data_IF_216289541124
#
_entry.id   IF_216289541124
#
_cell.length_a   1.000
_cell.length_b   1.000
_cell.length_c   1.000
_cell.angle_alpha   90.00
_cell.angle_beta   90.00
_cell.angle_gamma   90.00
#
_symmetry.space_group_name_H-M   'P 1'
#
loop_
_entity.id
_entity.type
_entity.pdbx_description
1 polymer ?
#
# COMPACT_ATOMS: atom_id res chain seq x y z
N UNK A 1 9.27 4.54 -21.00
CA UNK A 1 9.10 5.71 -22.22
C UNK A 1 8.27 6.83 -21.63
N UNK A 2 8.02 7.66 -21.59
CA UNK A 2 7.43 8.79 -21.53
C UNK A 2 6.36 8.55 -22.20
N UNK A 3 4.90 8.25 -21.58
CA UNK A 3 3.86 8.26 -22.53
C UNK A 3 3.33 9.76 -23.05
N UNK A 4 3.85 9.89 -24.09
CA UNK A 4 3.34 11.37 -24.91
C UNK A 4 1.89 11.69 -25.03
N UNK A 5 1.22 10.74 -25.14
CA UNK A 5 -0.64 10.91 -24.98
C UNK A 5 -0.80 11.43 -23.74
N UNK A 6 -0.28 10.88 -22.80
CA UNK A 6 -1.07 10.60 -21.32
C UNK A 6 -0.55 12.63 -20.95
N UNK A 7 0.24 13.24 -21.36
CA UNK A 7 1.22 14.12 -21.08
C UNK A 7 0.32 15.29 -22.10
N UNK A 8 0.40 15.12 -23.39
CA UNK A 8 -0.39 16.09 -23.99
C UNK A 8 -1.47 17.05 -23.06
N UNK A 9 -2.77 16.39 -22.48
CA UNK A 9 -3.93 17.02 -22.18
C UNK A 9 -3.24 17.82 -20.96
N UNK A 10 -2.36 17.31 -20.10
CA UNK A 10 -1.71 18.10 -18.87
C UNK A 10 -0.89 19.01 -19.26
N UNK A 11 -0.14 18.95 -20.22
CA UNK A 11 0.68 20.34 -20.84
C UNK A 11 -0.46 21.21 -21.25
N UNK A 12 -1.33 20.66 -22.04
CA UNK A 12 -2.09 21.86 -22.46
C UNK A 12 -2.73 22.64 -21.49
N UNK A 13 -3.44 21.91 -20.37
CA UNK A 13 -3.65 22.69 -19.57
C UNK A 13 -3.07 23.85 -18.85
N UNK A 14 -1.85 23.47 -18.78
CA UNK A 14 -0.61 24.09 -18.07
C UNK A 14 0.35 25.37 -19.43
N UNK A 15 -0.90 25.36 -20.17
CA UNK A 15 -0.24 26.25 -21.78
C UNK A 15 -0.17 28.08 -21.04
N UNK A 16 -0.74 28.26 -20.28
CA UNK A 16 -1.02 29.73 -19.64
C UNK A 16 -0.24 29.94 -18.67
N UNK A 17 0.91 29.08 -18.63
CA UNK A 17 2.01 29.32 -17.11
C UNK A 17 3.21 29.43 -17.68
N UNK A 18 4.14 30.37 -17.02
CA UNK A 18 5.36 30.52 -17.66
C UNK A 18 6.30 29.23 -17.66
N UNK A 19 6.85 29.30 -19.56
CA UNK A 19 7.76 27.65 -19.23
C UNK A 19 7.88 27.12 -18.68
N UNK A 20 9.42 27.49 -17.58
CA UNK A 20 9.73 26.96 -16.58
C UNK A 20 8.82 26.15 -15.50
N UNK A 21 8.01 26.69 -15.38
CA UNK A 21 6.64 26.67 -13.95
C UNK A 21 6.20 25.06 -14.75
N UNK A 22 5.30 25.29 -15.61
CA UNK A 22 5.07 24.32 -16.57
C UNK A 22 5.90 22.91 -16.66
N UNK A 23 7.50 22.99 -16.69
CA UNK A 23 7.87 22.28 -16.92
C UNK A 23 8.53 21.63 -15.64
N UNK A 24 8.11 22.44 -14.43
CA UNK A 24 8.81 21.77 -12.83
C UNK A 24 7.59 20.87 -12.97
N UNK A 25 6.62 21.45 -12.92
CA UNK A 25 4.88 20.62 -12.58
C UNK A 25 5.54 19.52 -13.46
N UNK A 26 5.68 19.32 -14.82
CA UNK A 26 5.53 17.73 -15.56
C UNK A 26 6.46 17.21 -14.83
N UNK A 27 7.77 17.89 -14.53
CA UNK A 27 8.66 16.84 -14.45
C UNK A 27 8.40 15.98 -12.83
N UNK A 28 7.78 16.91 -11.75
CA UNK A 28 7.25 16.06 -10.67
C UNK A 28 6.19 15.54 -11.40
N UNK A 29 5.04 14.97 -12.12
CA UNK A 29 4.34 14.63 -12.14
C UNK A 29 4.80 13.36 -13.09
N UNK A 30 5.71 13.34 -13.73
CA UNK A 30 6.63 12.01 -14.18
C UNK A 30 7.19 11.15 -12.96
N UNK A 31 7.77 12.20 -12.00
CA UNK A 31 8.57 11.42 -10.53
C UNK A 31 7.33 10.63 -10.27
N UNK A 32 6.07 10.89 -10.24
CA UNK A 32 4.95 10.32 -9.10
C UNK A 32 4.50 8.92 -10.10
N UNK A 33 4.57 9.52 -11.75
CA UNK A 33 4.06 7.90 -12.28
C UNK A 33 5.14 6.96 -12.44
N UNK A 34 6.28 6.70 -11.78
CA UNK A 34 7.83 6.21 -11.65
C UNK A 34 7.94 6.22 -10.19
N UNK A 35 6.97 6.63 -9.27
CA UNK A 35 7.09 5.93 -8.23
C UNK A 35 6.83 4.98 -7.72
N UNK A 36 7.84 3.96 -6.92
CA UNK A 36 8.05 2.55 -6.84
C UNK A 36 7.59 2.44 -5.18
N UNK A 37 6.34 2.22 -5.09
CA UNK A 37 5.39 1.59 -3.54
C UNK A 37 6.29 0.40 -2.77
N UNK A 38 6.66 0.68 -1.40
CA UNK A 38 6.57 -0.35 -0.54
C UNK A 38 6.28 -1.19 0.32
N UNK A 39 6.15 -2.11 -0.01
CA UNK A 39 5.03 -3.00 1.27
C UNK A 39 5.63 -3.95 1.98
N UNK A 40 5.59 -3.90 3.43
CA UNK A 40 6.00 -4.62 4.48
C UNK A 40 4.77 -5.57 4.64
N UNK A 41 5.56 -6.79 4.47
CA UNK A 41 4.44 -8.07 4.57
C UNK A 41 5.15 -8.63 6.03
N UNK A 42 4.45 -9.00 7.24
CA UNK A 42 4.65 -9.31 8.50
C UNK A 42 3.32 -10.40 9.24
N UNK A 43 4.31 -11.31 10.04
CA UNK A 43 3.62 -12.20 10.22
C UNK A 43 4.00 -13.69 10.69
N UNK A 44 3.92 -14.32 11.59
CA UNK A 44 4.48 -15.84 12.08
C UNK A 44 4.66 -16.83 10.89
N UNK A 45 5.62 -17.52 11.18
CA UNK A 45 6.00 -18.37 9.98
C UNK A 45 4.51 -19.46 10.74
N UNK A 46 4.20 -19.61 8.75
CA UNK A 46 3.35 -19.95 8.50
C UNK A 46 1.81 -19.61 8.43
N UNK A 47 1.95 -18.04 8.45
CA UNK A 47 0.88 -16.88 8.30
C UNK A 47 -0.01 -16.93 7.58
N UNK A 48 0.67 -17.52 6.15
CA UNK A 48 0.56 -17.52 4.71
C UNK A 48 0.63 -15.63 3.93
N UNK A 49 2.01 -15.48 4.45
CA UNK A 49 2.60 -14.49 3.98
C UNK A 49 2.45 -14.34 2.01
N UNK A 50 3.32 -15.52 2.16
CA UNK A 50 3.66 -15.54 0.33
C UNK A 50 2.33 -16.03 -0.54
N UNK A 51 1.52 -16.93 0.12
CA UNK A 51 -0.24 -16.94 -0.45
C UNK A 51 -0.72 -16.03 -0.61
N UNK A 52 -0.51 -15.55 0.37
CA UNK A 52 -1.02 -14.05 -0.21
C UNK A 52 -0.94 -12.93 -1.04
N UNK A 53 0.29 -12.61 -1.04
CA UNK A 53 1.15 -11.86 -1.88
C UNK A 53 1.05 -12.56 -3.71
N UNK A 54 1.18 -13.89 -3.39
CA UNK A 54 1.01 -14.57 -5.32
C UNK A 54 -0.93 -14.61 -5.68
N UNK A 55 -1.92 -14.67 -4.42
CA UNK A 55 -3.41 -14.18 -4.73
C UNK A 55 -3.20 -12.96 -5.01
N UNK A 56 -2.77 -12.12 -4.76
CA UNK A 56 -2.80 -10.37 -4.66
C UNK A 56 -2.27 -10.08 -5.96
N UNK A 57 -1.17 -9.82 -6.24
CA UNK A 57 -0.09 -9.64 -6.77
C UNK A 57 -0.10 -9.89 -8.27
N UNK A 58 0.00 -9.45 -9.55
CA UNK A 58 0.22 -10.03 -10.66
C UNK A 58 1.66 -10.03 -11.39
N UNK A 59 2.36 -9.16 -10.70
CA UNK A 59 3.77 -9.13 -10.99
C UNK A 59 4.98 -10.08 -11.26
N UNK A 60 5.71 -10.33 -12.39
CA UNK A 60 6.68 -10.81 -12.24
C UNK A 60 7.88 -11.09 -10.91
N UNK A 61 8.06 -11.80 -9.97
CA UNK A 61 8.94 -11.53 -9.14
C UNK A 61 9.93 -11.87 -9.41
N UNK A 62 10.84 -10.53 -9.40
CA UNK A 62 12.54 -11.39 -8.74
C UNK A 62 13.28 -10.72 -7.19
N UNK A 63 13.90 -11.54 -6.69
CA UNK A 63 14.40 -11.53 -5.67
C UNK A 63 15.26 -9.67 -5.81
N UNK A 64 15.19 -9.47 -5.27
CA UNK A 64 16.27 -8.00 -4.85
C UNK A 64 17.71 -8.41 -4.04
N UNK A 65 18.32 -9.04 -4.63
CA UNK A 65 19.46 -9.43 -3.98
C UNK A 65 20.66 -7.93 -3.80
N UNK A 66 20.55 -7.83 -2.77
CA UNK A 66 21.86 -6.94 -2.16
C UNK A 66 22.93 -7.26 -2.25
N UNK A 67 23.94 -7.89 -2.43
CA UNK A 67 25.08 -8.53 -3.43
C UNK A 67 26.13 -8.28 -1.44
N UNK A 68 25.30 -7.88 -0.78
CA UNK A 68 26.33 -8.01 0.85
C UNK A 68 24.82 -8.62 1.46
N UNK A 69 24.38 -9.35 1.29
CA UNK A 69 23.75 -10.31 2.46
C UNK A 69 24.51 -10.46 3.86
N UNK A 70 24.40 -9.88 4.37
CA UNK A 70 24.93 -10.28 6.30
C UNK A 70 23.13 -10.96 6.66
N UNK A 71 23.12 -12.07 6.86
CA UNK A 71 22.20 -13.40 7.40
C UNK A 71 20.74 -12.36 7.95
N UNK A 72 20.62 -11.56 8.10
CA UNK A 72 20.11 -10.76 8.81
C UNK A 72 19.12 -9.61 7.83
N UNK A 73 19.11 -9.30 6.91
CA UNK A 73 18.41 -8.39 6.20
C UNK A 73 16.86 -9.10 5.96
N UNK A 74 16.11 -8.24 5.68
CA UNK A 74 14.60 -9.12 4.99
C UNK A 74 14.37 -9.45 4.06
N UNK A 75 14.07 -10.67 3.46
CA UNK A 75 13.87 -10.78 2.07
C UNK A 75 13.30 -9.96 1.28
N UNK A 76 14.03 -9.41 0.20
CA UNK A 76 12.67 -8.56 -0.74
C UNK A 76 12.86 -8.64 -2.15
N UNK A 77 11.53 -8.57 -2.56
CA UNK A 77 10.91 -9.04 -3.83
C UNK A 77 10.40 -8.04 -5.13
N UNK A 78 11.01 -8.04 -5.65
CA UNK A 78 10.64 -6.79 -6.42
C UNK A 78 9.65 -7.24 -7.94
N UNK A 79 8.16 -6.92 -7.73
CA UNK A 79 7.17 -6.98 -8.76
C UNK A 79 7.26 -5.46 -9.74
N UNK A 80 7.23 -6.71 -10.87
CA UNK A 80 7.09 -6.02 -12.31
C UNK A 80 5.63 -5.69 -13.30
N UNK A 81 5.08 -4.98 -13.52
CA UNK A 81 4.30 -5.20 -14.52
C UNK A 81 4.15 -4.21 -15.22
N UNK A 82 4.45 -4.26 -16.73
CA UNK A 82 4.94 -3.37 -17.54
C UNK A 82 6.49 -2.49 -17.30
N UNK A 83 6.26 -1.41 -17.02
CA UNK A 83 7.39 -0.37 -16.93
C UNK A 83 7.51 0.07 -15.15
N UNK A 84 6.39 -0.54 -14.25
CA UNK A 84 5.76 -0.32 -13.20
C UNK A 84 6.31 -1.54 -12.24
N UNK A 85 6.91 -1.03 -11.07
CA UNK A 85 7.41 -1.41 -9.90
C UNK A 85 6.89 -1.38 -8.53
N UNK A 86 7.38 -2.02 -7.94
CA UNK A 86 6.56 -2.85 -6.42
C UNK A 86 7.32 -3.06 -5.59
N UNK A 87 7.95 -2.90 -4.33
CA UNK A 87 8.89 -3.97 -3.79
C UNK A 87 8.50 -4.56 -2.85
N UNK A 88 8.05 -5.72 -2.79
CA UNK A 88 7.33 -6.10 -1.43
C UNK A 88 8.68 -6.59 -0.45
N UNK A 89 8.72 -5.99 0.78
CA UNK A 89 9.48 -6.93 2.41
C UNK A 89 9.11 -7.73 3.15
N UNK A 90 9.75 -8.60 3.08
CA UNK A 90 9.07 -10.00 4.06
C UNK A 90 10.03 -9.63 5.32
N UNK A 91 8.85 -8.62 6.36
CA UNK A 91 9.08 -9.00 7.33
C UNK A 91 9.46 -9.98 8.79
N UNK A 92 10.02 -10.62 9.66
CA UNK A 92 10.02 -11.42 10.33
C UNK A 92 8.64 -10.84 11.27
N UNK A 93 7.84 -12.35 11.59
CA UNK A 93 6.73 -12.23 12.79
C UNK A 93 7.64 -12.34 14.28
N UNK A 94 7.30 -11.61 14.96
CA UNK A 94 7.30 -11.64 16.65
C UNK A 94 6.94 -13.01 17.27
N UNK A 95 7.71 -12.78 18.61
CA UNK A 95 7.22 -13.74 19.36
C UNK A 95 8.13 -15.54 19.34
N UNK A 96 9.07 -15.74 18.23
CA UNK A 96 10.06 -16.40 18.21
C UNK A 96 10.89 -16.62 19.08
N UNK A 97 11.61 -15.60 19.87
CA UNK A 97 12.35 -15.54 21.33
C UNK A 97 12.73 -14.13 21.30
N UNK A 98 12.75 -13.90 22.87
CA UNK A 98 12.80 -12.59 23.14
C UNK A 98 14.68 -11.94 22.77
N UNK A 99 15.41 -12.82 22.32
CA UNK A 99 16.80 -12.18 21.74
C UNK A 99 16.39 -12.06 20.46
N UNK A 100 15.58 -12.82 19.56
CA UNK A 100 15.38 -12.21 18.07
C UNK A 100 14.26 -11.29 18.04
N UNK A 101 13.51 -10.96 18.80
CA UNK A 101 12.77 -9.81 19.12
C UNK A 101 13.21 -8.61 18.92
N UNK A 102 14.50 -8.69 19.92
CA UNK A 102 15.54 -7.53 20.00
C UNK A 102 16.40 -6.81 18.74
N UNK A 103 16.34 -8.50 17.75
CA UNK A 103 16.97 -8.08 16.77
C UNK A 103 16.21 -7.14 15.72
N UNK A 104 14.67 -8.06 15.66
CA UNK A 104 13.73 -7.84 14.79
C UNK A 104 13.23 -5.77 14.95
N UNK A 105 13.31 -5.44 16.04
CA UNK A 105 12.82 -4.20 16.43
C UNK A 105 14.02 -3.26 15.73
N UNK A 106 15.16 -3.58 15.71
CA UNK A 106 16.19 -2.82 15.44
C UNK A 106 15.84 -2.66 14.07
N UNK A 107 15.48 -3.57 13.27
CA UNK A 107 15.34 -4.22 11.61
C UNK A 107 14.37 -3.47 11.21
N UNK A 108 13.18 -3.12 12.42
CA UNK A 108 11.79 -2.22 12.20
C UNK A 108 12.01 -1.19 11.89
N UNK A 109 12.96 -0.89 13.01
CA UNK A 109 12.74 0.38 12.92
C UNK A 109 14.07 1.27 11.67
N UNK A 110 14.39 0.45 11.35
CA UNK A 110 14.79 1.03 10.02
C UNK A 110 14.41 0.71 8.64
N UNK A 111 13.56 -0.33 8.44
CA UNK A 111 13.12 -0.37 7.45
C UNK A 111 11.57 0.43 7.62
N UNK A 112 10.61 1.19 8.81
CA UNK A 112 9.53 1.59 8.53
C UNK A 112 9.73 3.11 8.42
N UNK A 113 10.49 3.79 7.84
CA UNK A 113 10.37 5.01 7.33
C UNK A 113 10.77 4.61 5.77
N UNK A 114 10.78 3.64 4.95
CA UNK A 114 10.68 3.15 4.06
C UNK A 114 9.56 2.79 3.05
N UNK A 115 8.91 2.26 4.35
CA UNK A 115 7.32 1.18 4.09
C UNK A 115 6.27 2.22 3.56
N UNK A 116 5.50 2.49 3.08
CA UNK A 116 4.36 2.72 2.50
C UNK A 116 3.32 2.42 3.01
N UNK A 117 3.28 1.02 3.56
CA UNK A 117 2.29 -0.18 3.94
C UNK A 117 2.63 -1.24 4.55
N UNK A 118 1.97 -1.39 6.00
CA UNK A 118 2.52 -3.26 6.68
C UNK A 118 1.03 -3.46 6.54
N UNK A 119 1.08 -4.75 5.68
CA UNK A 119 0.42 -6.09 5.93
C UNK A 119 0.90 -6.79 7.43
N UNK A 120 0.26 -6.87 8.19
CA UNK A 120 0.46 -7.69 9.40
C UNK A 120 -0.94 -9.12 9.76
N UNK A 121 0.03 -9.98 9.32
CA UNK A 121 -0.80 -11.07 8.88
C UNK A 121 -0.74 -12.15 10.43
N UNK A 122 -2.02 -12.20 11.21
CA UNK A 122 -2.38 -13.21 12.21
C UNK A 122 -3.20 -14.08 11.76
N UNK A 123 -2.88 -15.26 11.93
CA UNK A 123 -3.72 -16.53 11.84
C UNK A 123 -5.45 -16.06 12.12
N UNK A 124 -5.97 -17.22 12.01
CA UNK A 124 -7.67 -17.34 12.41
C UNK A 124 -7.13 -17.91 13.98
N UNK A 125 -6.69 -18.88 13.78
CA UNK A 125 -6.35 -20.21 15.06
C UNK A 125 -5.47 -19.60 16.17
N UNK A 126 -4.56 -18.49 16.07
CA UNK A 126 -3.75 -17.94 16.84
C UNK A 126 -4.27 -16.97 17.79
N UNK A 127 -3.84 -17.80 19.01
CA UNK A 127 -4.59 -16.74 20.22
C UNK A 127 -3.32 -16.44 21.44
N UNK A 128 -2.07 -16.51 20.50
CA UNK A 128 -0.95 -15.73 21.59
C UNK A 128 -0.44 -14.79 20.62
N UNK A 129 -1.50 -13.69 21.18
CA UNK A 129 -1.43 -12.16 20.64
C UNK A 129 -0.65 -11.36 21.54
N UNK A 130 0.02 -11.79 22.71
CA UNK A 130 0.65 -10.83 23.58
C UNK A 130 1.85 -9.74 23.29
N UNK A 131 2.68 -11.24 22.35
CA UNK A 131 4.23 -10.10 22.07
C UNK A 131 3.70 -9.26 20.79
N UNK A 132 2.70 -9.81 20.24
CA UNK A 132 2.38 -8.99 18.64
C UNK A 132 1.84 -7.79 19.28
N UNK A 133 0.78 -7.42 20.74
CA UNK A 133 0.63 -6.57 21.30
C UNK A 133 1.87 -5.87 21.44
N UNK A 134 2.76 -6.26 22.40
CA UNK A 134 3.80 -5.57 22.96
C UNK A 134 4.42 -4.62 21.45
N UNK A 135 5.48 -5.58 20.56
CA UNK A 135 5.55 -5.46 19.48
C UNK A 135 5.05 -4.29 18.86
N UNK A 136 3.79 -3.97 18.88
CA UNK A 136 3.02 -3.18 17.77
C UNK A 136 3.00 -1.86 18.61
N UNK A 137 2.86 -2.03 19.87
CA UNK A 137 2.85 -0.85 20.77
C UNK A 137 4.38 0.04 20.76
N UNK A 138 5.61 -0.61 20.95
CA UNK A 138 6.61 -0.53 21.38
C UNK A 138 7.74 -0.12 19.97
N UNK A 139 7.23 -1.04 18.98
CA UNK A 139 8.08 -0.80 17.51
C UNK A 139 7.83 -0.08 17.01
N UNK A 140 6.66 -0.64 16.32
CA UNK A 140 5.68 0.28 15.51
C UNK A 140 5.18 1.68 16.10
N UNK A 141 5.03 2.00 17.08
CA UNK A 141 4.57 3.08 17.73
C UNK A 141 3.26 3.94 17.25
N UNK A 142 3.15 5.14 17.66
CA UNK A 142 2.00 5.42 17.83
C UNK A 142 2.17 6.40 16.15
N UNK A 143 3.40 6.91 15.62
CA UNK A 143 3.68 7.54 15.01
C UNK A 143 3.70 6.91 13.18
N UNK A 144 3.88 5.28 13.54
CA UNK A 144 3.67 4.35 12.38
C UNK A 144 2.26 3.72 12.08
N UNK A 145 1.51 3.32 13.43
CA UNK A 145 0.21 2.82 13.13
C UNK A 145 -1.09 3.06 11.64
N UNK A 146 -0.69 4.26 11.71
CA UNK A 146 -1.48 4.62 9.96
C UNK A 146 -0.79 3.72 8.73
N UNK A 147 0.80 3.09 8.88
CA UNK A 147 1.04 2.18 7.91
C UNK A 147 0.59 0.81 8.28
N UNK A 148 -0.37 0.74 9.36
CA UNK A 148 -0.31 -1.25 9.28
C UNK A 148 -1.70 -1.33 9.14
N UNK A 149 -2.10 -2.29 8.46
CA UNK A 149 -3.15 -2.91 7.92
C UNK A 149 -2.93 -4.24 8.56
N UNK A 150 -4.16 -4.83 9.17
CA UNK A 150 -4.14 -5.89 10.15
C UNK A 150 -4.88 -6.88 9.06
N UNK A 151 -4.34 -7.88 9.06
CA UNK A 151 -5.15 -9.35 8.28
C UNK A 151 -5.38 -10.46 8.68
N UNK A 152 -6.78 -10.97 9.17
CA UNK A 152 -6.89 -12.43 9.61
C UNK A 152 -6.72 -13.21 8.79
N UNK A 153 -5.61 -13.82 8.56
CA UNK A 153 -5.36 -15.40 7.59
C UNK A 153 -5.98 -16.35 7.85
N UNK A 154 -6.28 -17.42 6.65
CA UNK A 154 -6.32 -18.45 6.68
C UNK A 154 -7.75 -18.30 7.15
N UNK A 155 -8.52 -17.71 7.31
CA UNK A 155 -9.95 -17.78 7.57
C UNK A 155 -10.84 -19.02 7.15
N UNK A 156 -10.26 -19.45 6.51
CA UNK A 156 -11.19 -20.95 6.32
C UNK A 156 -10.46 -22.09 7.65
N UNK A 157 -9.49 -21.67 8.40
CA UNK A 157 -9.28 -22.72 9.80
C UNK A 157 -9.90 -21.52 10.98
N UNK A 158 -10.81 -20.96 10.64
CA UNK A 158 -11.36 -20.64 11.71
C UNK A 158 -12.17 -21.75 12.33
N UNK A 159 -12.64 -21.68 13.94
CA UNK A 159 -13.57 -23.30 14.29
C UNK A 159 -14.67 -22.57 14.54
N UNK A 160 -15.92 -23.36 14.13
CA UNK A 160 -15.87 -24.80 13.70
C UNK A 160 -14.74 -24.98 12.25
N UNK A 161 -13.70 -25.93 12.20
CA UNK A 161 -13.44 -26.65 10.99
C UNK A 161 -14.11 -27.20 10.16
N UNK A 162 -14.55 -26.73 9.06
CA UNK A 162 -15.27 -27.30 7.89
C UNK A 162 -14.49 -27.96 6.57
N UNK A 163 -14.43 -28.93 6.49
CA UNK A 163 -13.43 -29.27 4.92
C UNK A 163 -14.41 -28.59 3.84
N UNK A 164 -15.20 -27.71 3.74
CA UNK A 164 -15.87 -26.87 2.79
C UNK A 164 -15.65 -26.04 2.13
N UNK A 165 -16.07 -25.69 0.68
CA UNK A 165 -15.57 -24.80 0.04
C UNK A 165 -16.20 -23.39 0.43
N UNK A 166 -16.54 -23.29 1.04
CA UNK A 166 -17.43 -21.71 1.67
C UNK A 166 -17.36 -21.70 2.99
N UNK A 167 -17.10 -20.05 3.78
CA UNK A 167 -17.27 -20.27 5.23
C UNK A 167 -18.91 -20.20 6.15
N UNK A 168 -18.99 -21.08 6.93
CA UNK A 168 -20.28 -21.53 7.70
C UNK A 168 -20.66 -20.39 8.24
N UNK A 169 -21.98 -20.03 8.52
CA UNK A 169 -22.36 -18.97 9.19
C UNK A 169 -21.36 -18.75 10.61
N UNK A 170 -21.22 -20.34 11.69
CA UNK A 170 -20.06 -20.22 12.86
C UNK A 170 -18.81 -19.83 12.29
N UNK A 171 -17.88 -20.14 11.50
CA UNK A 171 -16.64 -19.66 10.99
C UNK A 171 -17.16 -18.19 10.92
N UNK A 172 -17.63 -17.49 10.33
CA UNK A 172 -17.80 -15.94 10.11
C UNK A 172 -18.17 -15.67 11.38
N UNK A 173 -18.93 -16.19 12.65
CA UNK A 173 -19.06 -15.20 13.89
C UNK A 173 -18.04 -15.61 14.33
N UNK A 174 -17.15 -16.06 14.27
CA UNK A 174 -16.11 -16.72 15.25
C UNK A 174 -14.93 -15.59 14.83
N UNK A 175 -14.90 -15.05 13.40
CA UNK A 175 -14.01 -14.07 12.96
C UNK A 175 -14.55 -13.18 12.92
N UNK A 176 -15.57 -12.41 13.29
CA UNK A 176 -16.12 -11.20 13.71
C UNK A 176 -16.12 -11.33 15.46
N UNK A 177 -15.66 -12.35 15.84
CA UNK A 177 -15.36 -12.09 17.25
C UNK A 177 -13.52 -11.78 17.52
N UNK A 178 -13.06 -12.48 16.47
CA UNK A 178 -11.76 -12.32 16.31
C UNK A 178 -11.22 -10.69 15.82
N UNK A 179 -12.15 -10.26 14.84
CA UNK A 179 -12.27 -9.19 14.94
C UNK A 179 -12.22 -8.13 15.69
N UNK A 180 -13.46 -8.07 16.51
CA UNK A 180 -13.51 -7.22 17.77
C UNK A 180 -12.28 -7.41 18.87
N UNK A 181 -11.70 -8.45 19.02
CA UNK A 181 -10.73 -9.11 19.86
C UNK A 181 -9.32 -8.10 19.00
N UNK A 182 -8.96 -8.13 18.12
CA UNK A 182 -7.89 -7.23 17.61
C UNK A 182 -8.34 -5.84 17.40
N UNK A 183 -9.59 -5.50 17.44
CA UNK A 183 -9.79 -3.95 17.73
C UNK A 183 -9.68 -3.72 19.51
N UNK A 184 -9.83 -4.29 20.02
CA UNK A 184 -9.36 -4.39 21.68
C UNK A 184 -8.19 -4.10 21.61
N UNK A 185 -7.54 -5.17 21.95
CA UNK A 185 -5.94 -5.54 21.36
C UNK A 185 -4.83 -4.52 21.44
N UNK A 186 -5.16 -3.86 20.06
CA UNK A 186 -4.33 -2.98 18.65
C UNK A 186 -4.74 -1.60 18.82
N UNK A 187 -6.09 -1.63 18.88
CA UNK A 187 -6.73 -0.21 18.69
C UNK A 187 -6.33 0.67 17.29
N UNK A 188 -6.35 -0.76 16.15
CA UNK A 188 -6.00 0.16 15.12
C UNK A 188 -6.62 1.06 14.33
N UNK A 189 -5.34 1.97 13.58
CA UNK A 189 -6.68 3.25 12.90
C UNK A 189 -7.20 2.32 11.34
N UNK A 190 -7.18 1.30 11.07
CA UNK A 190 -7.33 0.73 9.65
C UNK A 190 -8.71 -0.39 10.27
N UNK A 191 -9.60 -0.93 9.57
CA UNK A 191 -10.60 -1.41 10.26
C UNK A 191 -9.49 -3.08 9.41
N UNK A 192 -10.03 -3.58 10.64
CA UNK A 192 -9.39 -5.38 10.57
C UNK A 192 -9.73 -6.08 9.12
N UNK A 193 -8.68 -6.34 8.11
CA UNK A 193 -9.46 -7.44 7.23
C UNK A 193 -9.45 -8.89 7.61
N UNK A 194 -10.47 -9.66 6.88
CA UNK A 194 -10.10 -11.38 7.71
C UNK A 194 -9.92 -11.70 5.85
N UNK A 195 -9.45 -12.76 5.78
CA UNK A 195 -9.00 -13.16 4.06
C UNK A 195 -9.14 -14.76 4.68
N UNK A 196 -9.08 -15.79 3.17
CA UNK A 196 -9.03 -17.21 3.03
C UNK A 196 -8.25 -17.02 1.77
N UNK A 197 -7.13 -17.23 1.37
CA UNK A 197 -6.50 -17.63 -0.16
C UNK A 197 -7.07 -18.77 -0.34
N UNK A 198 -7.27 -19.88 -0.05
CA UNK A 198 -7.91 -21.35 -0.30
C UNK A 198 -9.06 -20.83 -0.80
N UNK A 199 -10.02 -20.54 -0.28
CA UNK A 199 -11.99 -20.14 -0.88
C UNK A 199 -11.97 -18.81 -1.47
N UNK A 200 -10.67 -18.02 -2.16
CA UNK A 200 -10.86 -16.59 -2.72
C UNK A 200 -11.34 -15.31 -2.07
N UNK A 201 -11.81 -15.95 -0.53
CA UNK A 201 -13.02 -15.44 0.28
C UNK A 201 -12.22 -13.49 0.95
N UNK A 202 -12.91 -12.76 0.79
CA UNK A 202 -12.47 -11.25 1.47
C UNK A 202 -11.27 -11.10 0.71
N UNK A 203 -10.70 -11.33 0.15
CA UNK A 203 -9.61 -10.81 -0.63
C UNK A 203 -9.69 -9.58 -1.50
N UNK A 204 -11.33 -9.27 -2.05
CA UNK A 204 -11.64 -8.15 -2.79
C UNK A 204 -11.72 -6.95 -1.55
N UNK A 205 -12.59 -6.77 -1.05
CA UNK A 205 -12.64 -6.05 0.50
C UNK A 205 -10.76 -5.67 1.18
N UNK A 206 -10.19 -6.78 1.09
CA UNK A 206 -8.99 -6.31 1.40
C UNK A 206 -8.18 -5.45 0.50
N UNK A 207 -8.00 -5.51 -0.68
CA UNK A 207 -7.39 -4.79 -2.02
C UNK A 207 -8.03 -3.40 -2.10
N UNK A 208 -9.59 -3.34 -1.83
CA UNK A 208 -9.76 -2.12 -1.30
C UNK A 208 -9.48 -1.40 -0.14
N UNK A 209 -9.66 -1.93 1.08
CA UNK A 209 -9.10 -1.04 2.09
C UNK A 209 -7.70 -0.68 1.85
N UNK A 210 -6.51 -1.90 1.32
CA UNK A 210 -5.10 -1.46 1.42
C UNK A 210 -4.99 -0.73 0.36
N UNK A 211 -5.82 -0.43 -0.72
CA UNK A 211 -5.57 1.08 -1.56
C UNK A 211 -5.79 2.05 -0.44
N UNK A 212 -7.02 1.87 0.02
CA UNK A 212 -7.52 3.41 1.34
C UNK A 212 -6.42 3.59 2.44
N UNK A 213 -5.92 2.69 2.54
CA UNK A 213 -4.63 2.86 3.29
C UNK A 213 -3.36 2.92 3.29
N UNK A 214 -2.86 3.31 2.01
CA UNK A 214 -1.73 3.87 0.80
C UNK A 214 -1.46 5.14 1.41
N UNK A 215 0.00 6.01 0.75
CA UNK A 215 -0.15 6.82 0.87
C UNK A 215 -0.77 7.67 -1.06
N UNK A 216 -1.41 8.45 -0.85
CA UNK A 216 -2.03 8.54 -1.96
C UNK A 216 -0.79 8.70 -3.63
N UNK A 217 0.80 8.78 -3.51
CA UNK A 217 1.20 8.45 -4.32
C UNK A 217 1.40 7.06 -4.49
N UNK A 218 1.46 6.33 -3.68
CA UNK A 218 1.35 4.34 -3.76
C UNK A 218 0.34 4.16 -4.55
N UNK A 219 -0.73 4.80 -4.65
CA UNK A 219 -2.05 3.75 -4.58
C UNK A 219 -1.95 3.44 -6.08
N UNK A 220 -2.01 4.49 -7.14
CA UNK A 220 -1.67 4.00 -8.32
C UNK A 220 -1.11 2.87 -8.98
N UNK A 221 0.41 3.07 -8.57
CA UNK A 221 1.28 1.90 -8.87
C UNK A 221 0.67 0.49 -8.34
N UNK A 222 0.28 0.82 -7.31
CA UNK A 222 0.13 -0.63 -6.20
C UNK A 222 -1.36 -1.11 -7.24
N UNK A 223 -2.17 -0.72 -7.68
CA UNK A 223 -3.39 -1.05 -8.04
C UNK A 223 -2.69 -1.77 -10.02
N UNK A 224 -1.69 -1.15 -10.12
CA UNK A 224 -1.25 -1.02 -11.56
C UNK A 224 -0.49 -3.28 -11.40
N UNK A 225 0.00 -3.50 -9.74
CA UNK A 225 0.58 -4.86 -9.77
C UNK A 225 -0.75 -5.41 -9.24
N UNK A 226 -1.85 -5.45 -9.04
CA UNK A 226 -2.84 -6.23 -8.20
C UNK A 226 -3.17 -7.05 -9.22
N UNK A 227 -3.87 -8.44 -9.27
CA UNK A 227 -4.26 -9.35 -10.31
C UNK A 227 -5.63 -8.89 -10.66
N UNK A 228 -5.86 -9.32 -12.02
CA UNK A 228 -7.19 -8.32 -12.39
C UNK A 228 -8.38 -8.65 -12.07
N UNK A 229 -9.31 -9.41 -10.87
CA UNK A 229 -9.96 -9.19 -10.15
C UNK A 229 -10.41 -8.69 -9.37
N UNK A 230 -8.95 -7.71 -8.30
CA UNK A 230 -8.71 -7.08 -7.55
C UNK A 230 -8.83 -5.57 -7.50
N UNK A 231 -8.53 -5.78 -9.56
CA UNK A 231 -8.76 -3.71 -9.96
C UNK A 231 -10.61 -3.59 -10.12
N UNK A 232 -10.84 -3.58 -9.26
CA UNK A 232 -11.96 -3.08 -9.01
C UNK A 232 -12.76 -1.52 -9.01
N UNK A 233 -14.00 -1.07 -9.78
CA UNK A 233 -13.88 -0.26 -9.86
C UNK A 233 -13.85 1.11 -8.88
N UNK A 234 -14.19 0.72 -7.52
CA UNK A 234 -13.43 1.19 -6.45
C UNK A 234 -12.65 1.73 -6.35
N UNK A 235 -11.75 0.50 -6.73
CA UNK A 235 -10.47 0.50 -6.59
C UNK A 235 -9.32 1.33 -7.92
N UNK A 236 -10.13 1.30 -8.31
CA UNK A 236 -9.61 2.63 -9.51
C UNK A 236 -9.86 3.52 -9.35
N UNK A 237 -11.06 3.77 -8.69
CA UNK A 237 -11.53 5.39 -8.95
C UNK A 237 -10.68 5.81 -7.65
N UNK A 238 -10.63 5.50 -6.55
CA UNK A 238 -9.92 5.77 -5.30
C UNK A 238 -8.54 6.40 -5.96
N UNK A 239 -7.81 5.42 -6.61
CA UNK A 239 -6.86 5.71 -7.19
C UNK A 239 -6.72 6.87 -8.09
N UNK A 240 -7.27 6.69 -8.83
CA UNK A 240 -7.56 8.00 -9.95
C UNK A 240 -7.90 9.60 -8.91
N UNK A 241 -8.48 8.88 -7.84
CA UNK A 241 -9.00 10.48 -7.24
C UNK A 241 -7.44 10.49 -6.43
N UNK A 242 -6.75 10.26 -5.97
CA UNK A 242 -5.59 10.27 -5.26
C UNK A 242 -4.30 10.61 -6.50
N UNK A 243 -4.56 9.96 -6.92
CA UNK A 243 -3.29 10.83 -8.48
C UNK A 243 -3.47 12.15 -8.50
N UNK A 244 -4.79 12.23 -9.25
CA UNK A 244 -5.67 13.55 -9.20
C UNK A 244 -5.09 14.73 -8.13
N UNK A 245 -5.07 14.41 -6.83
CA UNK A 245 -4.63 15.18 -5.87
C UNK A 245 -3.35 15.28 -5.61
N UNK A 246 -2.56 13.96 -6.00
CA UNK A 246 -1.02 14.15 -5.86
C UNK A 246 -0.98 14.81 -6.82
N UNK A 247 -1.13 15.21 -7.85
CA UNK A 247 -0.97 16.42 -8.89
C UNK A 247 -1.15 17.44 -8.43
N UNK A 248 -2.47 18.10 -7.78
CA UNK A 248 -2.95 18.79 -7.19
C UNK A 248 -1.98 19.93 -6.10
N UNK A 249 -1.35 18.56 -5.30
CA UNK A 249 -0.52 18.95 -4.37
C UNK A 249 0.58 19.41 -4.88
N UNK A 250 1.38 18.85 -6.27
CA UNK A 250 2.67 19.04 -6.71
C UNK A 250 2.71 20.91 -7.21
N UNK A 251 1.04 21.47 -7.72
CA UNK A 251 0.83 23.07 -8.08
C UNK A 251 0.72 23.87 -6.77
N UNK A 252 0.20 23.40 -5.34
CA UNK A 252 0.22 23.55 -4.42
C UNK A 252 1.88 24.08 -4.10
N UNK A 253 2.57 22.90 -4.23
CA UNK A 253 3.83 22.84 -4.05
C UNK A 253 4.38 24.08 -4.82
N UNK A 254 4.67 24.06 -5.59
CA UNK A 254 4.93 24.90 -6.81
C UNK A 254 4.93 26.46 -6.59
N UNK A 255 3.14 26.80 -6.07
CA UNK A 255 3.06 27.91 -6.36
C UNK A 255 3.18 28.68 -4.88
N UNK A 256 3.27 27.69 -3.84
CA UNK A 256 3.87 28.26 -2.11
C UNK A 256 5.84 28.99 -2.35
N UNK A 257 6.40 28.24 -3.47
CA UNK A 257 7.54 28.51 -3.95
C UNK A 257 7.67 30.03 -3.38
N UNK A 258 8.78 30.68 -2.75
CA UNK A 258 9.34 31.86 -2.63
C UNK A 258 9.19 33.19 -3.43
N UNK A 259 10.36 32.15 -4.57
CA UNK A 259 10.05 32.52 -6.12
C UNK A 259 8.84 32.81 -6.65
N UNK A 260 7.91 32.06 -6.68
CA UNK A 260 6.72 32.79 -7.62
C UNK A 260 6.47 34.38 -7.50
N UNK A 261 6.21 34.95 -8.69
CA UNK A 261 5.62 36.26 -8.44
C UNK A 261 3.64 35.74 -8.19
N UNK A 262 3.71 36.91 -7.45
CA UNK A 262 1.95 37.14 -7.07
C UNK A 262 0.92 36.81 -8.31
N UNK A 263 0.85 37.30 -9.30
CA UNK A 263 0.08 37.62 -10.43
C UNK A 263 0.22 35.50 -11.29
N UNK A 264 1.34 35.11 -11.09
CA UNK A 264 1.79 33.35 -11.62
C UNK A 264 1.43 32.85 -10.56
N UNK A 265 1.26 33.27 -9.39
CA UNK A 265 0.50 32.17 -8.30
C UNK A 265 -0.94 31.91 -8.07
N UNK A 266 -1.42 33.19 -9.00
CA UNK A 266 -2.88 33.30 -9.37
C UNK A 266 -2.94 32.40 -9.96
N UNK A 267 -2.53 32.21 -11.18
CA UNK A 267 -2.66 31.75 -12.50
C UNK A 267 -2.79 29.93 -11.82
N UNK A 268 -1.34 29.86 -11.23
CA UNK A 268 -1.23 28.31 -11.06
C UNK A 268 -2.92 27.82 -10.37
N UNK A 269 -3.31 28.64 -8.86
CA UNK A 269 -4.27 28.32 -7.69
C UNK A 269 -5.67 28.08 -8.97
N UNK A 270 -5.12 29.03 -10.26
CA UNK A 270 -7.15 29.28 -10.55
C UNK A 270 -6.75 27.87 -11.88
N UNK A 271 -5.60 26.88 -12.61
CA UNK A 271 -5.84 25.87 -13.37
C UNK A 271 -5.64 24.91 -12.03
N UNK A 272 -5.69 24.71 -10.70
CA UNK A 272 -5.26 23.18 -10.36
C UNK A 272 -6.90 22.78 -10.60
N UNK A 273 -7.97 22.97 -10.48
CA UNK A 273 -8.97 21.98 -10.60
C UNK A 273 -8.94 21.61 -11.83
N UNK A 274 -9.00 22.34 -12.70
CA UNK A 274 -8.59 21.86 -14.53
C UNK A 274 -7.70 20.86 -14.28
N UNK A 275 -6.46 21.34 -13.86
CA UNK A 275 -5.33 19.91 -13.94
C UNK A 275 -5.63 18.89 -13.13
N UNK A 276 -5.64 18.89 -12.19
CA UNK A 276 -6.82 17.75 -11.40
C UNK A 276 -7.76 16.90 -11.65
N UNK A 277 -8.54 17.57 -12.82
CA UNK A 277 -9.58 16.73 -13.42
C UNK A 277 -9.07 15.80 -14.84
N UNK A 278 -8.29 16.70 -15.12
CA UNK A 278 -7.67 16.35 -16.79
C UNK A 278 -6.50 15.12 -16.08
N UNK A 279 -5.40 15.08 -14.92
CA UNK A 279 -5.05 14.10 -14.54
C UNK A 279 -5.58 12.96 -14.12
N UNK A 280 -6.72 12.93 -13.36
CA UNK A 280 -7.93 12.18 -12.83
C UNK A 280 -8.19 11.81 -14.61
N UNK A 281 -8.93 12.39 -15.71
CA UNK A 281 -9.09 11.50 -16.99
C UNK A 281 -7.75 11.00 -18.21
N UNK A 282 -6.71 11.14 -17.51
CA UNK A 282 -5.52 10.64 -18.68
C UNK A 282 -5.27 9.87 -17.87
N UNK A 283 -5.20 9.18 -16.40
CA UNK A 283 -4.92 8.48 -15.73
C UNK A 283 -4.84 6.60 -16.21
N UNK A 284 -5.61 6.57 -16.94
CA UNK A 284 -5.67 5.33 -17.57
C UNK A 284 -4.48 4.68 -18.82
N UNK A 285 -3.39 6.31 -19.13
CA UNK A 285 -2.85 6.40 -19.90
C UNK A 285 -1.28 6.02 -19.15
N UNK A 286 -1.29 6.27 -17.69
CA UNK A 286 0.10 5.86 -17.14
C UNK A 286 -0.24 4.69 -16.04
N UNK A 287 -1.19 3.95 -16.13
CA UNK A 287 -1.19 3.21 -15.05
C UNK A 287 -2.69 1.64 -15.68
#
# INVERSE_FOLDING_TARGET
MNNPEGLQPLNHSLSGLPQWVSERIVQQINQLTHYEPVIGIMGKTGAGKSSLCNALFAGEVSPVSDVAACTRDPLRFRLQVGERFMTIVDLPGVGESGVRDTEYAALYREQLPRLDLILWLIKADDRALATDEHFYRQVIGEANRHKVLFVISQSDKAEPTSGGNILSTEQKQNISRKICLLHELFQPVHPVCAVSVRLQWGLRVMAERMIKCLPREASSPVVAQLQHPFRTTVVREQARDDFGETVGAVLDTVSAFPLIPAPVRAVIQAVRTTVVSVARAVWDFFF
#
